data_IF_502897901159
#
_entry.id   IF_502897901159
#
_cell.length_a   1.000
_cell.length_b   1.000
_cell.length_c   1.000
_cell.angle_alpha   90.00
_cell.angle_beta   90.00
_cell.angle_gamma   90.00
#
_symmetry.space_group_name_H-M   'P 1'
#
loop_
_entity.id
_entity.type
_entity.pdbx_description
1 polymer ?
#
# COMPACT_ATOMS: atom_id res chain seq x y z
N UNK A 1 -10.24 -0.41 4.35
CA UNK A 1 -8.54 -0.43 4.52
C UNK A 1 -7.88 -0.66 5.59
N UNK A 2 -7.87 0.28 6.19
CA UNK A 2 -6.56 0.77 7.32
C UNK A 2 -6.88 -0.66 8.09
N UNK A 3 -8.17 -0.83 8.91
CA UNK A 3 -8.02 -1.55 10.24
C UNK A 3 -7.81 -3.16 9.10
N UNK A 4 -7.68 -3.84 8.10
CA UNK A 4 -7.35 -4.67 7.15
C UNK A 4 -6.00 -4.76 7.19
N UNK A 5 -5.14 -3.42 6.88
CA UNK A 5 -3.93 -3.27 6.73
C UNK A 5 -3.01 -4.06 8.06
N UNK A 6 -4.05 -3.11 8.83
CA UNK A 6 -3.22 -3.15 10.56
C UNK A 6 -3.54 -4.68 11.44
N UNK A 7 -4.65 -5.03 10.60
CA UNK A 7 -4.83 -7.15 11.01
C UNK A 7 -3.93 -7.86 10.64
N UNK A 8 -3.67 -7.51 9.22
CA UNK A 8 -2.91 -8.39 8.35
C UNK A 8 -1.25 -8.42 8.91
N UNK A 9 -1.20 -7.18 9.47
CA UNK A 9 0.61 -6.58 9.94
C UNK A 9 0.52 -7.31 11.22
N UNK A 10 -0.21 -7.57 12.38
CA UNK A 10 -0.19 -8.00 12.98
C UNK A 10 -0.16 -9.17 13.21
N UNK A 11 -1.28 -9.82 12.35
CA UNK A 11 -0.87 -11.50 12.12
C UNK A 11 0.18 -12.06 11.33
N UNK A 12 0.72 -11.31 10.65
CA UNK A 12 2.46 -11.46 10.29
C UNK A 12 3.12 -11.24 11.16
N UNK A 13 3.67 -10.37 11.97
CA UNK A 13 3.96 -10.22 13.07
C UNK A 13 3.73 -11.15 14.11
N UNK A 14 3.02 -11.60 14.62
CA UNK A 14 1.92 -13.02 15.60
C UNK A 14 3.01 -13.89 15.01
N UNK A 15 2.82 -14.24 13.63
CA UNK A 15 3.24 -15.39 13.18
C UNK A 15 4.92 -15.49 13.24
N UNK A 16 5.77 -14.78 13.59
CA UNK A 16 6.92 -14.34 13.92
C UNK A 16 7.92 -14.38 12.69
N UNK A 17 7.21 -13.84 11.37
CA UNK A 17 7.82 -13.46 10.28
C UNK A 17 8.02 -11.96 9.78
N UNK A 18 8.74 -11.58 9.35
CA UNK A 18 9.14 -10.32 8.71
C UNK A 18 8.18 -9.64 7.55
N UNK A 19 7.43 -8.61 8.21
CA UNK A 19 6.72 -7.60 7.22
C UNK A 19 7.83 -6.79 6.29
N UNK A 20 8.28 -6.82 5.27
CA UNK A 20 9.45 -6.22 4.59
C UNK A 20 9.34 -5.00 3.64
N UNK A 21 7.81 -4.64 3.74
CA UNK A 21 7.33 -3.67 2.98
C UNK A 21 5.96 -3.91 2.84
N UNK A 22 5.07 -3.00 2.10
CA UNK A 22 3.41 -2.51 1.56
C UNK A 22 3.81 -1.94 0.38
N UNK A 23 2.57 -2.22 -0.52
CA UNK A 23 2.04 -1.15 -1.79
C UNK A 23 0.77 -1.01 -1.32
N UNK A 24 0.81 0.82 -1.58
CA UNK A 24 -0.66 1.26 -2.21
C UNK A 24 -0.85 1.04 -2.98
N UNK A 25 -2.39 0.37 -3.46
CA UNK A 25 -3.09 -0.35 -4.61
C UNK A 25 -4.31 1.02 -4.73
N UNK A 26 -4.32 2.12 -5.55
CA UNK A 26 -5.29 2.92 -5.66
C UNK A 26 -6.61 2.37 -6.75
N UNK A 27 -7.42 1.34 -5.71
CA UNK A 27 -8.28 0.36 -6.66
C UNK A 27 -9.46 1.42 -7.65
N UNK A 28 -9.70 2.43 -6.80
CA UNK A 28 -10.95 3.66 -7.27
C UNK A 28 -9.90 5.05 -7.52
N UNK A 29 -10.72 5.76 -8.14
CA UNK A 29 -10.15 7.16 -7.91
C UNK A 29 -10.02 7.76 -6.61
N UNK A 30 -9.15 8.76 -6.37
CA UNK A 30 -8.55 8.78 -5.05
C UNK A 30 -9.71 10.00 -4.75
N UNK A 31 -10.51 9.58 -3.15
CA UNK A 31 -11.02 10.67 -2.50
C UNK A 31 -10.38 12.02 -1.97
N UNK A 32 -11.48 12.56 -1.39
CA UNK A 32 -11.16 14.02 -0.64
C UNK A 32 -9.78 13.36 0.71
N UNK A 33 -10.08 12.49 1.04
CA UNK A 33 -8.97 12.18 2.32
C UNK A 33 -7.94 11.19 2.14
N UNK A 34 -7.73 10.73 0.96
CA UNK A 34 -6.32 10.33 0.23
C UNK A 34 -5.50 10.64 0.82
N UNK A 35 -5.24 11.66 1.04
CA UNK A 35 -3.74 11.77 1.94
C UNK A 35 -3.73 11.69 3.39
N UNK A 36 -4.62 11.87 3.82
CA UNK A 36 -5.12 11.41 5.47
C UNK A 36 -4.58 10.08 5.45
N UNK A 37 -6.06 9.04 4.89
CA UNK A 37 -5.38 7.70 4.80
C UNK A 37 -3.63 7.17 4.47
N UNK A 38 -3.22 8.34 3.79
CA UNK A 38 -2.05 7.50 3.64
C UNK A 38 -0.52 8.17 4.52
N UNK A 39 -1.01 8.85 5.05
CA UNK A 39 -0.38 9.28 6.64
C UNK A 39 -0.77 8.48 6.98
N UNK A 40 -1.70 7.95 7.75
CA UNK A 40 -2.26 6.94 8.94
C UNK A 40 -1.62 5.59 8.48
N UNK A 41 -1.57 5.52 7.06
CA UNK A 41 -0.71 3.86 6.91
C UNK A 41 0.23 3.80 6.69
N UNK A 42 0.90 5.32 6.47
CA UNK A 42 2.59 4.95 6.83
C UNK A 42 3.15 5.08 8.25
N UNK A 43 2.64 5.84 9.10
CA UNK A 43 2.52 6.14 10.41
C UNK A 43 2.37 4.39 11.30
N UNK A 44 1.63 3.84 10.97
CA UNK A 44 0.93 2.73 11.71
C UNK A 44 1.41 1.50 10.99
N UNK A 45 1.70 1.48 10.17
CA UNK A 45 1.89 0.19 9.37
C UNK A 45 3.94 0.09 9.87
N UNK A 46 4.55 -0.94 10.80
CA UNK A 46 6.01 -0.60 10.64
C UNK A 46 6.86 -1.20 9.86
N UNK A 47 6.93 -0.88 8.42
CA UNK A 47 7.42 -1.45 7.31
C UNK A 47 7.56 -0.61 5.91
N UNK A 48 8.37 -0.47 5.67
CA UNK A 48 8.64 0.74 4.01
C UNK A 48 7.02 0.59 3.34
N UNK A 49 6.62 1.52 2.91
CA UNK A 49 5.57 1.52 1.91
C UNK A 49 7.29 1.60 0.61
N UNK A 50 6.88 0.54 -0.07
CA UNK A 50 7.18 0.24 -1.23
C UNK A 50 6.80 1.25 -2.15
N UNK A 51 5.71 1.21 -2.59
CA UNK A 51 5.31 2.43 -3.84
C UNK A 51 3.84 2.24 -3.46
N UNK A 52 3.70 3.13 -4.45
CA UNK A 52 1.79 4.03 -5.06
C UNK A 52 1.66 3.74 -5.98
N UNK A 53 0.49 2.76 -6.62
CA UNK A 53 0.37 2.63 -7.77
C UNK A 53 -1.28 3.13 -7.62
N UNK A 54 -0.97 4.06 -8.56
CA UNK A 54 -2.47 5.25 -8.82
C UNK A 54 -3.51 4.08 -9.35
N UNK A 55 -4.86 4.97 -9.70
CA UNK A 55 -5.65 4.49 -10.30
C UNK A 55 -5.83 4.76 -11.77
N UNK A 56 -5.83 3.36 -12.89
CA UNK A 56 -5.38 3.42 -13.68
C UNK A 56 -7.08 2.79 -14.24
N UNK A 57 -7.69 3.13 -15.23
CA UNK A 57 -8.84 3.11 -15.71
C UNK A 57 -8.66 2.28 -17.07
N UNK A 58 -7.19 2.19 -17.78
CA UNK A 58 -7.18 2.09 -19.14
C UNK A 58 -6.02 0.73 -18.47
N UNK A 59 -6.31 -0.47 -19.66
CA UNK A 59 -5.55 -1.59 -19.14
C UNK A 59 -3.76 -1.60 -19.81
N UNK A 60 -3.79 -0.80 -20.77
CA UNK A 60 -2.46 -0.86 -20.97
C UNK A 60 -2.15 -0.15 -20.00
N UNK A 61 -2.44 1.00 -19.42
CA UNK A 61 -1.67 1.79 -18.15
C UNK A 61 -1.17 0.25 -17.51
N UNK A 62 -2.28 -0.76 -17.29
CA UNK A 62 -1.97 -1.55 -15.96
C UNK A 62 -0.73 -2.92 -16.61
N UNK A 63 0.02 -2.88 -17.99
CA UNK A 63 1.02 -3.54 -18.54
C UNK A 63 2.01 -3.29 -17.32
N UNK A 64 2.42 -1.61 -17.46
CA UNK A 64 3.45 -1.25 -16.76
C UNK A 64 3.59 -0.83 -15.58
N UNK A 65 3.69 -1.58 -14.23
CA UNK A 65 3.42 -0.85 -13.34
C UNK A 65 5.00 -0.40 -12.36
N UNK A 66 6.32 -1.66 -12.86
CA UNK A 66 7.09 -1.30 -11.84
C UNK A 66 7.76 0.28 -11.52
N UNK A 67 7.60 1.25 -12.59
CA UNK A 67 7.74 2.18 -12.18
C UNK A 67 7.32 3.19 -11.06
N UNK A 68 6.03 2.16 -10.50
CA UNK A 68 5.33 2.76 -9.39
C UNK A 68 6.24 2.29 -8.15
N UNK A 69 6.87 1.02 -7.89
CA UNK A 69 7.57 0.93 -6.93
C UNK A 69 8.94 1.17 -6.95
N UNK A 70 9.67 1.25 -5.98
CA UNK A 70 10.68 1.28 -5.43
C UNK A 70 11.21 0.05 -4.19
N UNK A 71 12.23 -0.70 -5.10
CA UNK A 71 13.13 -1.86 -4.64
C UNK A 71 14.27 -1.58 -3.76
N UNK A 72 14.09 -1.96 -2.48
CA UNK A 72 15.55 -1.76 -1.74
C UNK A 72 16.79 -2.45 -2.39
#
# INVERSE_FOLDING_TARGET
CINHALLTAQAIQASGLPLVGWIANCVQPAGKRHAEYMATLRRLLPSPLLGEIPYLSDEAQRAQLGQYLSLP
#
